data_IF_428401670102
#
_entry.id   IF_428401670102
#
_cell.length_a   1.000
_cell.length_b   1.000
_cell.length_c   1.000
_cell.angle_alpha   90.00
_cell.angle_beta   90.00
_cell.angle_gamma   90.00
#
_symmetry.space_group_name_H-M   'P 1'
#
loop_
_entity.id
_entity.type
_entity.pdbx_description
1 polymer ?
#
# COMPACT_ATOMS: atom_id res chain seq x y z
N UNK A 1 9.89 19.50 -16.27
CA UNK A 1 9.97 20.13 -14.79
C UNK A 1 10.95 20.44 -13.80
N UNK A 2 11.02 21.78 -12.83
CA UNK A 2 12.10 21.53 -12.37
C UNK A 2 12.23 20.82 -11.53
N UNK A 3 11.48 20.10 -10.75
CA UNK A 3 11.51 18.94 -10.03
C UNK A 3 12.04 17.24 -10.38
N UNK A 4 12.01 17.14 -11.61
CA UNK A 4 12.86 16.28 -12.78
C UNK A 4 13.78 15.68 -12.05
N UNK A 5 15.10 16.44 -11.65
CA UNK A 5 16.09 15.89 -11.12
C UNK A 5 15.80 15.67 -9.88
N UNK A 6 14.67 15.99 -9.32
CA UNK A 6 14.88 15.06 -7.27
C UNK A 6 14.09 13.58 -7.67
N UNK A 7 13.05 13.88 -8.98
CA UNK A 7 11.96 12.52 -8.92
C UNK A 7 13.43 11.69 -9.77
N UNK A 8 14.34 12.09 -10.58
CA UNK A 8 15.36 11.14 -11.21
C UNK A 8 15.97 10.30 -9.84
N UNK A 9 16.39 11.07 -8.76
CA UNK A 9 17.37 10.66 -7.59
C UNK A 9 16.50 9.41 -6.63
N UNK A 10 15.27 9.66 -6.90
CA UNK A 10 14.24 8.60 -6.09
C UNK A 10 14.33 7.80 -7.19
N UNK A 11 14.02 7.78 -8.57
CA UNK A 11 13.92 6.33 -9.24
C UNK A 11 15.35 5.57 -9.33
N UNK A 12 16.66 6.13 -9.54
CA UNK A 12 17.74 5.59 -9.99
C UNK A 12 17.99 4.45 -9.22
N UNK A 13 17.95 4.25 -7.91
CA UNK A 13 18.33 3.18 -6.98
C UNK A 13 17.60 1.73 -7.49
N UNK A 14 16.12 2.12 -8.16
CA UNK A 14 15.37 1.02 -8.48
C UNK A 14 15.47 0.55 -10.21
N UNK A 15 16.89 0.97 -10.63
CA UNK A 15 17.19 0.74 -12.25
C UNK A 15 18.02 0.42 -12.23
N UNK A 16 18.46 -0.48 -13.02
CA UNK A 16 19.97 -1.17 -13.16
C UNK A 16 21.19 -0.36 -14.23
N UNK A 17 22.06 -0.57 -14.29
CA UNK A 17 23.12 0.42 -15.08
C UNK A 17 22.67 0.70 -16.26
N UNK A 18 22.68 -0.65 -16.87
CA UNK A 18 21.94 -1.14 -18.28
C UNK A 18 20.46 -0.46 -18.59
N UNK A 19 19.97 -0.39 -17.48
CA UNK A 19 19.03 0.34 -18.19
C UNK A 19 18.71 1.98 -17.80
N UNK A 20 19.16 2.65 -17.08
CA UNK A 20 19.94 3.72 -16.52
C UNK A 20 20.50 4.85 -17.85
N UNK A 21 21.54 3.46 -18.23
CA UNK A 21 22.32 3.97 -19.54
C UNK A 21 21.79 4.31 -21.29
N UNK A 22 19.97 3.56 -21.15
CA UNK A 22 19.48 3.90 -21.83
C UNK A 22 18.09 4.96 -21.65
N UNK A 23 18.54 5.76 -20.40
CA UNK A 23 17.79 6.76 -20.57
C UNK A 23 18.24 8.35 -20.90
N UNK A 24 17.75 8.52 -21.99
CA UNK A 24 17.55 10.14 -22.16
C UNK A 24 16.84 11.06 -21.80
N UNK A 25 17.08 11.99 -21.31
CA UNK A 25 16.52 13.16 -20.84
C UNK A 25 17.02 14.60 -21.43
N UNK A 26 15.41 15.00 -21.87
CA UNK A 26 15.78 15.95 -22.83
C UNK A 26 15.27 17.35 -22.57
N UNK A 27 15.87 18.78 -22.64
CA UNK A 27 15.27 20.22 -22.10
C UNK A 27 14.00 20.15 -22.89
N UNK A 28 13.89 21.56 -22.79
CA UNK A 28 12.36 22.53 -23.31
C UNK A 28 13.16 22.17 -24.19
N UNK A 29 14.13 22.68 -25.05
CA UNK A 29 14.44 22.86 -26.28
C UNK A 29 15.08 21.57 -26.91
N UNK A 30 15.09 21.55 -28.44
CA UNK A 30 15.79 20.16 -29.45
C UNK A 30 15.49 18.67 -28.57
N UNK A 31 14.57 18.39 -27.91
CA UNK A 31 13.81 16.86 -27.95
C UNK A 31 13.15 16.78 -28.79
N UNK A 32 12.45 17.03 -29.58
CA UNK A 32 11.26 17.09 -30.51
C UNK A 32 12.51 16.71 -31.74
N UNK A 33 13.35 17.06 -31.93
CA UNK A 33 14.20 16.66 -32.90
C UNK A 33 15.32 14.77 -32.57
N UNK A 34 15.68 15.25 -31.53
CA UNK A 34 16.16 13.53 -30.61
C UNK A 34 15.57 12.82 -31.35
N UNK A 35 14.02 12.90 -31.11
CA UNK A 35 13.21 11.55 -30.99
C UNK A 35 13.12 11.36 -32.42
N UNK A 36 12.67 12.72 -33.08
CA UNK A 36 12.64 12.11 -34.81
C UNK A 36 13.48 12.01 -35.47
N UNK A 37 14.64 12.20 -34.74
CA UNK A 37 16.14 11.36 -35.62
C UNK A 37 15.68 9.15 -35.60
N UNK A 38 15.00 9.32 -34.56
CA UNK A 38 14.41 7.51 -34.22
C UNK A 38 13.45 7.12 -33.89
N UNK A 39 12.24 7.98 -34.18
CA UNK A 39 10.79 7.71 -34.04
C UNK A 39 10.38 8.04 -35.65
N UNK A 40 9.50 7.08 -36.39
CA UNK A 40 8.13 7.89 -37.46
C UNK A 40 7.56 9.06 -37.01
N UNK A 41 7.52 10.27 -37.60
CA UNK A 41 6.45 11.24 -36.86
C UNK A 41 5.20 10.72 -37.29
N UNK A 42 5.10 9.49 -38.14
CA UNK A 42 3.56 9.59 -38.55
C UNK A 42 3.45 8.52 -37.67
N UNK A 43 3.90 7.87 -36.50
CA UNK A 43 3.38 6.67 -35.65
C UNK A 43 3.07 7.65 -34.10
N UNK A 44 3.29 8.91 -34.14
CA UNK A 44 3.78 9.48 -32.87
C UNK A 44 2.16 10.84 -33.35
N UNK A 45 1.21 10.77 -32.06
CA UNK A 45 0.41 11.29 -31.89
C UNK A 45 0.52 12.75 -32.04
N UNK A 46 -0.11 13.81 -32.61
CA UNK A 46 0.10 15.34 -32.97
C UNK A 46 0.20 15.90 -31.68
N UNK A 47 -0.29 15.55 -30.63
CA UNK A 47 -0.27 16.27 -29.31
C UNK A 47 1.33 16.08 -29.00
N UNK A 48 1.77 15.32 -28.98
CA UNK A 48 3.49 14.65 -28.79
C UNK A 48 4.56 15.28 -29.80
N UNK A 49 4.31 15.80 -30.76
CA UNK A 49 4.58 16.86 -31.71
C UNK A 49 5.15 15.93 -33.24
N UNK A 50 4.20 14.92 -33.39
CA UNK A 50 4.16 14.00 -34.75
C UNK A 50 3.09 14.17 -35.91
N UNK A 51 3.11 13.49 -36.13
CA UNK A 51 1.73 13.54 -37.52
C UNK A 51 0.42 12.93 -37.31
N UNK A 52 0.29 11.56 -36.12
CA UNK A 52 -0.82 11.23 -36.03
C UNK A 52 -1.76 11.67 -35.32
N UNK A 53 -2.91 11.33 -35.95
CA UNK A 53 -4.29 11.52 -35.83
C UNK A 53 -5.04 10.38 -35.50
N UNK A 54 -5.96 10.34 -34.45
CA UNK A 54 -6.72 9.72 -34.08
C UNK A 54 -8.36 9.68 -34.72
N UNK A 55 -9.53 8.79 -34.11
CA UNK A 55 -10.77 8.49 -34.79
C UNK A 55 -11.28 10.27 -34.47
N UNK A 56 -11.91 11.02 -35.45
CA UNK A 56 -12.55 12.10 -35.29
C UNK A 56 -11.56 13.44 -35.40
N UNK A 57 -10.55 12.84 -35.56
CA UNK A 57 -9.35 13.89 -35.84
C UNK A 57 -8.41 14.18 -34.57
N UNK A 58 -8.64 13.30 -33.30
CA UNK A 58 -8.21 13.78 -32.13
C UNK A 58 -6.64 13.87 -32.05
N UNK A 59 -5.95 15.17 -31.84
CA UNK A 59 -4.62 15.11 -32.17
C UNK A 59 -3.82 14.32 -30.64
N UNK A 60 -4.51 14.03 -29.85
CA UNK A 60 -3.90 13.14 -28.78
C UNK A 60 -4.04 11.54 -29.04
N UNK A 61 -4.65 11.41 -29.72
CA UNK A 61 -4.96 9.77 -29.71
C UNK A 61 -5.32 9.15 -28.92
N UNK A 62 -6.76 9.75 -27.96
CA UNK A 62 -7.29 8.97 -27.01
C UNK A 62 -7.40 7.66 -26.83
N UNK A 63 -7.66 7.56 -27.86
CA UNK A 63 -8.33 5.61 -28.20
C UNK A 63 -7.10 5.16 -27.87
N UNK A 64 -6.00 5.38 -27.92
CA UNK A 64 -4.53 4.55 -27.95
C UNK A 64 -3.83 4.78 -26.50
N UNK A 65 -3.90 6.16 -26.23
CA UNK A 65 -3.43 6.65 -24.87
C UNK A 65 -4.47 7.23 -23.81
N UNK A 66 -4.65 6.73 -23.04
CA UNK A 66 -5.48 7.29 -22.03
C UNK A 66 -4.53 8.28 -21.15
N UNK A 67 -5.29 9.02 -21.10
CA UNK A 67 -4.43 10.62 -20.32
C UNK A 67 -4.25 10.73 -18.88
N UNK A 68 -5.31 9.36 -18.48
CA UNK A 68 -5.56 9.81 -16.79
C UNK A 68 -6.49 10.70 -16.56
N UNK A 69 -6.97 11.03 -15.57
CA UNK A 69 -7.87 11.90 -15.27
C UNK A 69 -8.74 12.20 -13.71
N UNK A 70 -9.74 12.92 -13.49
CA UNK A 70 -10.25 12.25 -12.45
C UNK A 70 -11.30 10.80 -12.38
N UNK A 71 -10.83 10.47 -11.11
CA UNK A 71 -11.16 9.11 -10.98
C UNK A 71 -12.86 9.18 -10.23
N UNK A 72 -13.60 8.50 -11.44
CA UNK A 72 -14.94 8.92 -11.19
C UNK A 72 -15.40 8.96 -9.57
N UNK A 73 -16.81 9.42 -9.30
CA UNK A 73 -17.19 9.34 -7.81
C UNK A 73 -17.30 7.78 -7.46
N UNK A 74 -18.17 6.95 -8.44
CA UNK A 74 -18.83 5.88 -8.27
C UNK A 74 -17.57 4.94 -7.62
N UNK A 75 -16.40 4.73 -7.99
CA UNK A 75 -15.65 4.27 -7.37
C UNK A 75 -15.73 4.42 -6.64
N UNK A 76 -15.42 5.71 -5.73
CA UNK A 76 -15.58 6.09 -4.60
C UNK A 76 -16.57 5.41 -3.89
N UNK A 77 -17.48 5.55 -3.87
CA UNK A 77 -18.98 4.85 -3.64
C UNK A 77 -19.03 3.18 -3.36
N UNK A 78 -18.24 2.86 -4.68
CA UNK A 78 -18.06 1.55 -4.44
C UNK A 78 -16.95 1.00 -3.11
N UNK A 79 -15.89 1.73 -3.17
CA UNK A 79 -14.96 1.11 -2.22
C UNK A 79 -16.02 1.64 -0.68
N UNK A 80 -16.73 2.58 -0.24
CA UNK A 80 -17.45 2.98 0.62
C UNK A 80 -18.49 1.93 0.92
N UNK A 81 -19.17 0.93 -0.26
CA UNK A 81 -19.60 0.04 0.27
C UNK A 81 -18.79 -1.44 0.86
N UNK A 82 -17.63 -1.09 0.13
CA UNK A 82 -16.97 -2.53 1.07
C UNK A 82 -15.79 -2.29 2.12
N UNK A 83 -16.64 -1.05 2.66
CA UNK A 83 -15.82 -0.77 4.43
C UNK A 83 -16.02 -2.36 5.17
N UNK A 84 -14.68 -2.17 5.94
CA UNK A 84 -14.69 -3.53 6.76
C UNK A 84 -16.31 -3.26 8.37
N UNK A 85 -16.25 -2.13 8.47
CA UNK A 85 -17.13 -1.64 9.45
C UNK A 85 -18.44 -2.40 9.42
N UNK A 86 -18.99 -3.03 8.29
CA UNK A 86 -19.63 -3.78 7.44
C UNK A 86 -19.73 -5.42 7.38
N UNK A 87 -18.45 -5.51 7.70
CA UNK A 87 -18.29 -7.38 7.32
C UNK A 87 -18.26 -7.56 8.97
N UNK A 88 -18.78 -9.26 8.68
CA UNK A 88 -19.74 -9.62 10.12
C UNK A 88 -18.67 -10.03 10.78
N UNK A 89 -18.49 -10.11 12.60
CA UNK A 89 -17.40 -9.70 12.85
C UNK A 89 -16.51 -8.78 13.22
N UNK A 90 -16.64 -7.68 12.39
CA UNK A 90 -15.73 -6.44 12.82
C UNK A 90 -16.64 -5.39 13.94
N UNK A 91 -15.43 -4.96 14.83
CA UNK A 91 -15.71 -4.33 15.45
C UNK A 91 -15.34 -2.81 16.12
N UNK A 92 -15.51 -1.66 16.15
CA UNK A 92 -15.39 -0.71 16.22
C UNK A 92 -14.82 -0.36 17.68
N UNK A 93 -13.74 0.55 17.12
CA UNK A 93 -13.05 1.37 18.36
C UNK A 93 -12.58 2.65 18.15
N UNK A 94 -12.61 3.53 19.10
CA UNK A 94 -12.49 5.30 19.21
C UNK A 94 -11.48 5.23 19.63
N UNK A 95 -9.99 5.91 18.83
CA UNK A 95 -8.49 6.17 19.54
C UNK A 95 -8.55 7.61 19.49
N UNK A 96 -8.66 8.12 21.05
CA UNK A 96 -8.07 9.49 21.04
C UNK A 96 -7.15 10.07 20.19
N UNK A 97 -7.64 11.61 19.71
CA UNK A 97 -6.22 12.36 19.26
C UNK A 97 -5.35 12.31 20.47
N UNK A 98 -4.45 12.17 19.79
CA UNK A 98 -2.51 11.62 20.47
C UNK A 98 -2.71 10.76 21.41
N UNK A 99 -3.61 9.57 21.16
CA UNK A 99 -3.90 8.35 22.00
C UNK A 99 -3.16 7.48 21.22
N UNK A 100 -2.96 6.20 21.91
CA UNK A 100 -2.40 4.61 21.20
C UNK A 100 -3.30 3.93 21.90
N UNK A 101 -3.55 2.70 21.27
CA UNK A 101 -4.68 1.72 21.44
C UNK A 101 -3.77 0.56 21.47
N UNK A 102 -3.41 -0.34 22.41
CA UNK A 102 -2.71 -1.53 22.37
C UNK A 102 -4.22 -2.75 22.43
N UNK A 103 -3.53 -4.27 21.77
CA UNK A 103 -4.82 -5.11 21.73
C UNK A 103 -3.99 -6.50 21.88
N UNK A 104 -4.12 -6.56 23.19
CA UNK A 104 -3.34 -7.93 23.48
C UNK A 104 -4.09 -9.03 22.86
N UNK A 105 -3.25 -9.84 21.68
CA UNK A 105 -3.37 -11.08 21.41
C UNK A 105 -3.16 -12.64 22.14
N UNK A 106 -3.58 -13.32 23.01
CA UNK A 106 -2.87 -14.71 23.33
C UNK A 106 -3.09 -15.73 22.50
N UNK A 107 -2.04 -16.33 22.16
CA UNK A 107 -1.86 -17.49 21.07
C UNK A 107 -1.09 -18.39 21.85
N UNK A 108 -1.52 -19.82 22.35
CA UNK A 108 -1.22 -21.04 22.96
C UNK A 108 -0.60 -21.99 22.02
N UNK A 109 -0.56 -21.99 21.06
CA UNK A 109 0.19 -22.99 20.34
C UNK A 109 1.22 -22.11 19.51
N UNK A 110 2.44 -23.03 19.02
CA UNK A 110 3.66 -22.63 18.58
C UNK A 110 2.94 -23.18 16.89
N UNK A 111 3.12 -21.77 15.99
CA UNK A 111 3.00 -22.15 14.70
C UNK A 111 1.45 -21.58 14.27
N UNK A 112 0.17 -21.14 15.42
CA UNK A 112 -0.82 -20.49 14.81
C UNK A 112 -0.82 -19.09 13.83
N UNK A 113 -1.46 -18.81 12.89
CA UNK A 113 -1.77 -17.82 12.33
C UNK A 113 -2.45 -16.55 12.92
N UNK A 114 -1.96 -15.94 13.36
CA UNK A 114 -2.63 -13.84 13.66
C UNK A 114 -3.02 -13.54 12.36
N UNK A 115 -4.24 -13.36 11.97
CA UNK A 115 -4.45 -12.34 11.00
C UNK A 115 -5.59 -11.37 11.45
N UNK A 116 -5.17 -10.15 10.49
CA UNK A 116 -5.85 -8.36 11.18
C UNK A 116 -6.18 -8.42 9.43
N UNK A 117 -7.63 -7.57 9.85
CA UNK A 117 -8.13 -6.09 9.24
C UNK A 117 -8.10 -5.38 9.79
N UNK A 118 -7.83 -4.38 9.36
CA UNK A 118 -8.22 -2.67 10.25
C UNK A 118 -8.71 -1.96 9.04
N UNK A 119 -9.38 -1.09 9.06
CA UNK A 119 -9.68 0.15 8.35
C UNK A 119 -9.96 1.75 9.39
N UNK A 120 -9.59 2.58 8.98
CA UNK A 120 -10.09 3.85 9.74
C UNK A 120 -11.01 4.43 8.93
N UNK A 121 -12.17 5.37 9.86
CA UNK A 121 -13.48 5.80 9.10
C UNK A 121 -12.42 6.93 8.33
N UNK A 122 -11.82 8.12 8.52
CA UNK A 122 -10.92 8.74 7.97
C UNK A 122 -9.59 9.21 8.43
N UNK A 123 -8.73 9.33 7.56
CA UNK A 123 -7.41 9.64 7.55
C UNK A 123 -6.51 8.44 7.98
N UNK A 124 -5.21 8.42 8.53
CA UNK A 124 -4.46 7.29 8.65
C UNK A 124 -4.25 7.04 10.11
N UNK A 125 -4.01 5.44 10.25
CA UNK A 125 -3.22 5.40 11.05
C UNK A 125 -1.79 4.40 11.29
N UNK A 126 -1.10 5.17 12.53
CA UNK A 126 0.17 4.05 12.75
C UNK A 126 0.20 2.81 13.29
N UNK A 127 0.48 1.32 12.50
CA UNK A 127 0.46 0.17 12.84
C UNK A 127 1.46 -0.45 13.44
N UNK A 128 1.77 -1.39 14.28
CA UNK A 128 2.98 -2.35 14.73
C UNK A 128 2.16 -3.67 15.30
N UNK A 129 3.23 -4.59 15.41
CA UNK A 129 3.18 -5.68 16.21
C UNK A 129 4.12 -6.40 16.41
N UNK A 130 3.73 -6.15 17.90
CA UNK A 130 4.96 -6.82 18.57
C UNK A 130 4.77 -8.17 20.08
N UNK A 131 5.89 -8.86 20.48
CA UNK A 131 5.70 -9.81 21.04
C UNK A 131 6.03 -9.48 22.34
N UNK A 132 5.41 -10.11 23.02
CA UNK A 132 5.83 -10.12 24.56
C UNK A 132 5.51 -11.53 25.15
N UNK A 133 6.86 -12.00 26.08
CA UNK A 133 6.75 -13.70 26.47
C UNK A 133 5.65 -13.84 27.81
N UNK A 134 5.16 -15.17 27.88
CA UNK A 134 4.45 -15.11 28.93
C UNK A 134 4.89 -14.68 30.39
N UNK A 135 6.29 -14.55 30.42
CA UNK A 135 7.28 -14.23 31.78
C UNK A 135 7.70 -13.33 32.21
N UNK A 136 7.39 -12.35 31.01
CA UNK A 136 8.39 -11.07 31.48
C UNK A 136 7.30 -9.91 31.92
N UNK A 137 7.19 -9.86 33.40
CA UNK A 137 6.29 -9.11 34.21
C UNK A 137 6.93 -7.94 33.89
N UNK A 138 6.19 -7.20 33.14
CA UNK A 138 6.89 -5.78 32.15
C UNK A 138 8.12 -5.72 31.95
N UNK A 139 9.07 -6.01 31.89
CA UNK A 139 10.54 -5.69 31.71
C UNK A 139 11.39 -6.50 30.94
N UNK A 140 10.26 -6.90 30.13
CA UNK A 140 10.95 -8.49 29.17
C UNK A 140 11.45 -7.18 27.69
N UNK A 141 11.99 -8.81 26.98
CA UNK A 141 12.91 -7.50 26.15
C UNK A 141 11.46 -7.64 24.78
N UNK A 142 11.00 -6.31 24.35
CA UNK A 142 9.95 -6.33 23.35
C UNK A 142 10.61 -6.59 22.04
N UNK A 143 10.37 -8.00 21.48
CA UNK A 143 10.40 -8.15 20.09
C UNK A 143 9.65 -7.24 18.90
N UNK A 144 9.97 -6.44 18.43
CA UNK A 144 9.03 -6.10 17.23
C UNK A 144 9.03 -6.69 16.01
N UNK A 145 8.04 -7.73 15.61
CA UNK A 145 7.65 -8.23 14.45
C UNK A 145 7.28 -7.37 13.63
N UNK A 146 6.69 -6.36 13.49
CA UNK A 146 6.24 -5.52 12.23
C UNK A 146 6.51 -4.05 13.14
N UNK A 147 7.67 -3.51 12.54
CA UNK A 147 7.70 -2.15 13.13
C UNK A 147 6.28 -1.32 12.85
N UNK A 148 6.54 -0.35 13.78
CA UNK A 148 5.36 0.61 13.68
C UNK A 148 5.42 1.62 12.76
N UNK A 149 4.52 1.12 11.65
CA UNK A 149 4.69 2.59 10.74
C UNK A 149 3.42 3.29 10.16
N UNK A 150 3.54 3.94 9.32
CA UNK A 150 1.97 4.79 9.07
C UNK A 150 1.37 4.32 8.07
N UNK A 151 -0.04 3.72 8.15
CA UNK A 151 -0.78 3.25 7.05
C UNK A 151 -1.43 4.22 6.43
N UNK A 152 -0.79 5.34 4.97
CA UNK A 152 -1.70 6.14 4.57
C UNK A 152 -3.46 5.78 4.36
N UNK A 153 -3.37 4.58 3.33
CA UNK A 153 -4.26 3.75 2.91
C UNK A 153 -5.40 3.16 3.80
N UNK A 154 -5.61 3.18 4.56
CA UNK A 154 -6.54 2.79 5.73
C UNK A 154 -7.80 2.99 5.30
N UNK A 155 -7.78 4.68 5.57
CA UNK A 155 -9.16 4.93 5.34
C UNK A 155 -9.88 5.09 4.02
N UNK A 156 -9.15 4.64 2.89
CA UNK A 156 -9.87 4.09 1.59
C UNK A 156 -9.51 2.36 1.77
N UNK A 157 -8.85 1.90 1.74
CA UNK A 157 -8.85 0.56 2.24
C UNK A 157 -8.86 -0.19 3.63
N UNK A 158 -9.06 -1.37 3.00
CA UNK A 158 -8.76 -2.25 4.94
C UNK A 158 -7.43 -2.85 4.24
N UNK A 159 -6.70 -2.29 5.69
CA UNK A 159 -5.34 -3.10 5.36
C UNK A 159 -5.34 -4.55 6.21
N UNK A 160 -4.73 -5.68 5.68
CA UNK A 160 -4.98 -7.02 5.80
C UNK A 160 -3.85 -7.11 6.30
N UNK A 161 -3.31 -8.06 6.79
CA UNK A 161 -1.92 -9.24 7.03
C UNK A 161 -2.11 -10.18 7.71
N UNK A 162 -1.37 -11.18 8.29
CA UNK A 162 -0.72 -12.43 8.76
C UNK A 162 0.33 -12.43 9.13
N UNK A 163 0.60 -13.13 10.30
CA UNK A 163 2.03 -13.38 10.94
C UNK A 163 1.75 -14.94 11.42
N UNK A 164 2.75 -15.77 11.33
CA UNK A 164 2.84 -17.03 11.70
C UNK A 164 3.61 -17.01 13.58
N UNK A 165 2.69 -17.18 13.79
CA UNK A 165 3.10 -17.11 16.02
C UNK A 165 4.05 -18.36 16.10
N UNK A 166 5.82 -18.18 15.75
CA UNK A 166 6.21 -19.29 15.85
C UNK A 166 6.64 -19.58 17.63
N UNK A 167 6.05 -18.63 18.47
CA UNK A 167 6.17 -18.62 19.88
C UNK A 167 4.92 -18.46 20.26
N UNK A 168 4.39 -19.13 21.57
CA UNK A 168 3.28 -19.48 22.34
C UNK A 168 3.53 -18.14 23.37
N UNK A 169 2.40 -16.64 23.36
CA UNK A 169 2.71 -15.76 24.35
C UNK A 169 1.93 -15.06 23.86
N UNK A 170 2.11 -13.59 24.34
CA UNK A 170 1.14 -12.63 23.74
C UNK A 170 1.77 -11.67 22.51
N UNK A 171 0.89 -11.51 21.51
CA UNK A 171 0.93 -10.54 20.42
C UNK A 171 0.42 -9.35 20.68
N UNK A 172 0.84 -7.78 20.76
CA UNK A 172 0.29 -7.02 20.92
C UNK A 172 0.13 -6.65 19.49
N UNK A 173 -0.91 -6.19 19.04
CA UNK A 173 -1.09 -5.23 17.85
C UNK A 173 -1.14 -3.76 18.51
N UNK A 174 -0.42 -2.72 17.93
CA UNK A 174 -0.47 -1.33 18.49
C UNK A 174 -0.85 -0.38 17.27
N UNK A 175 -2.09 0.32 17.81
CA UNK A 175 -2.74 1.11 16.71
C UNK A 175 -2.48 2.63 17.61
N UNK A 176 -1.35 3.81 16.80
CA UNK A 176 -0.79 4.49 16.88
C UNK A 176 -1.78 5.47 16.61
N UNK A 177 -2.18 6.78 17.30
CA UNK A 177 -2.47 8.05 16.89
C UNK A 177 -1.91 9.08 17.98
N UNK A 178 -1.01 9.05 18.47
CA UNK A 178 0.14 9.44 18.68
C UNK A 178 0.39 10.98 17.94
N UNK A 179 0.53 10.79 16.30
CA UNK A 179 0.52 12.11 15.73
C UNK A 179 -0.44 12.81 15.27
N UNK A 180 -1.64 12.35 16.08
CA UNK A 180 -2.66 13.07 15.27
C UNK A 180 -2.86 14.48 16.09
N UNK A 181 -3.04 15.53 16.07
CA UNK A 181 -2.92 16.51 17.04
C UNK A 181 -4.65 17.13 17.36
N UNK A 182 -5.64 16.90 16.41
CA UNK A 182 -6.57 17.68 16.39
C UNK A 182 -7.77 16.47 16.17
N UNK A 183 -7.75 15.36 15.73
CA UNK A 183 -8.64 14.25 15.61
C UNK A 183 -8.52 13.36 16.05
N UNK A 184 -9.46 12.69 16.59
CA UNK A 184 -9.84 11.17 16.86
C UNK A 184 -9.71 10.40 15.95
N UNK A 185 -9.24 8.65 15.78
CA UNK A 185 -9.76 7.90 14.82
C UNK A 185 -10.72 6.87 15.01
N UNK A 186 -11.56 6.67 14.04
CA UNK A 186 -12.34 5.65 14.33
C UNK A 186 -11.96 4.52 14.10
N UNK A 187 -11.49 3.83 14.28
CA UNK A 187 -11.40 2.39 13.72
C UNK A 187 -12.21 0.89 13.89
N UNK A 188 -12.17 0.31 12.69
CA UNK A 188 -12.90 -0.88 12.63
C UNK A 188 -11.94 -1.91 12.15
N UNK A 189 -12.08 -3.12 13.19
CA UNK A 189 -11.16 -4.34 12.60
C UNK A 189 -11.66 -5.39 13.13
N UNK A 190 -11.24 -6.85 12.37
CA UNK A 190 -11.30 -7.63 12.49
C UNK A 190 -9.77 -8.67 13.20
N UNK A 191 -9.97 -9.40 14.69
CA UNK A 191 -8.39 -10.04 14.99
C UNK A 191 -9.14 -11.34 14.62
N UNK A 192 -8.28 -12.44 14.19
CA UNK A 192 -8.71 -13.96 14.10
C UNK A 192 -7.23 -14.70 14.47
N UNK A 193 -7.10 -15.46 15.00
CA UNK A 193 -6.03 -16.66 15.57
C UNK A 193 -6.36 -17.92 15.13
N UNK A 194 -6.09 -18.57 14.08
CA UNK A 194 -6.07 -19.59 13.62
C UNK A 194 -5.03 -20.95 13.97
N UNK A 195 -5.48 -22.29 13.63
CA UNK A 195 -4.27 -23.34 13.82
C UNK A 195 -4.12 -23.06 11.92
N UNK A 196 -2.77 -23.15 12.22
CA UNK A 196 -2.26 -23.26 10.64
C UNK A 196 -2.47 -24.11 9.73
N UNK A 197 -3.43 -23.91 8.56
CA UNK A 197 -3.84 -24.78 7.74
C UNK A 197 -2.64 -25.14 6.84
N UNK A 198 -2.19 -26.67 7.23
CA UNK A 198 -1.32 -26.90 5.97
C UNK A 198 -2.43 -27.08 4.80
N UNK A 199 -1.91 -26.30 4.09
CA UNK A 199 -1.99 -26.12 2.92
C UNK A 199 -0.95 -26.48 2.18
N UNK A 200 -0.63 -27.81 2.13
CA UNK A 200 0.33 -28.88 1.60
C UNK A 200 0.67 -28.22 0.27
N UNK A 201 2.02 -27.97 0.06
CA UNK A 201 2.67 -27.44 -1.58
C UNK A 201 2.16 -29.10 -2.00
N UNK A 202 1.52 -29.42 -2.49
CA UNK A 202 1.21 -30.32 -3.15
C UNK A 202 1.38 -30.04 -4.54
N UNK A 203 2.15 -29.24 -5.12
CA UNK A 203 2.86 -29.71 -6.49
C UNK A 203 3.64 -30.53 -7.07
N UNK A 204 3.29 -31.57 -6.82
CA UNK A 204 3.57 -32.50 -8.00
C UNK A 204 4.82 -32.67 -8.93
N UNK A 205 6.08 -32.46 -7.77
CA UNK A 205 7.69 -33.54 -8.91
C UNK A 205 7.27 -35.15 -9.21
N UNK A 206 6.42 -35.01 -10.65
CA UNK A 206 6.65 -36.54 -11.13
C UNK A 206 5.64 -36.36 -12.47
N UNK A 207 5.93 -36.06 -13.37
CA UNK A 207 5.90 -36.89 -14.53
C UNK A 207 6.33 -36.12 -15.89
#
# INVERSE_FOLDING_TARGET
PRFFPILWKVLRPFLTQRTADKVAIYGMDGWRKNIFERLNPDGVPQHWGGNMVGPDGDPRCSHLICPGGEVPPSYREELAKRRLSREVGATVRSIDRRGRWELPVRVENSGEQLSWSFQTATGDLAFGVRYEPPCSGGNGVREYLIETHRVSSCSLLPERGRLVCHKPGTYILEFDNSYSWVHGKTLSYIIEVLPQSDEEDTNSSSL
#
